data_IF_546124911769
#
_entry.id   IF_546124911769
#
_cell.length_a   1.000
_cell.length_b   1.000
_cell.length_c   1.000
_cell.angle_alpha   90.00
_cell.angle_beta   90.00
_cell.angle_gamma   90.00
#
_symmetry.space_group_name_H-M   'P 1'
#
loop_
_entity.id
_entity.type
_entity.pdbx_description
1 polymer ?
#
# COMPACT_ATOMS: atom_id res chain seq x y z
N UNK A 1 -41.98 -47.85 -2.34
CA UNK A 1 -41.21 -46.90 -2.03
C UNK A 1 -40.57 -46.38 -3.70
N UNK A 2 -41.44 -45.42 -3.82
CA UNK A 2 -41.28 -45.43 -5.50
C UNK A 2 -40.03 -44.97 -6.13
N UNK A 3 -39.35 -45.84 -7.33
CA UNK A 3 -39.00 -46.07 -7.88
C UNK A 3 -38.35 -44.82 -9.02
N UNK A 4 -39.87 -44.26 -8.86
CA UNK A 4 -40.18 -42.77 -10.29
C UNK A 4 -39.36 -41.34 -9.09
N UNK A 5 -39.61 -41.79 -7.50
CA UNK A 5 -39.07 -40.65 -6.67
C UNK A 5 -37.65 -40.58 -6.63
N UNK A 6 -36.94 -41.64 -6.79
CA UNK A 6 -35.80 -41.72 -6.84
C UNK A 6 -34.81 -41.02 -7.81
N UNK A 7 -35.80 -41.17 -9.22
CA UNK A 7 -35.09 -41.29 -10.74
C UNK A 7 -35.38 -39.38 -10.99
N UNK A 8 -36.33 -39.03 -10.23
CA UNK A 8 -36.73 -37.26 -9.98
C UNK A 8 -35.49 -36.47 -9.31
N UNK A 9 -35.07 -37.64 -8.13
CA UNK A 9 -34.51 -36.54 -6.48
C UNK A 9 -33.03 -36.46 -7.10
N UNK A 10 -32.53 -37.47 -8.22
CA UNK A 10 -31.19 -37.37 -8.47
C UNK A 10 -30.98 -36.61 -9.16
N UNK A 11 -31.38 -36.07 -10.56
CA UNK A 11 -30.80 -35.25 -11.87
C UNK A 11 -30.89 -33.97 -10.73
N UNK A 12 -31.82 -33.54 -9.73
CA UNK A 12 -32.03 -31.92 -9.28
C UNK A 12 -30.83 -31.99 -8.16
N UNK A 13 -31.02 -32.73 -7.32
CA UNK A 13 -29.41 -32.84 -6.34
C UNK A 13 -28.41 -32.73 -7.33
N UNK A 14 -27.90 -33.85 -8.06
CA UNK A 14 -26.67 -33.17 -9.37
C UNK A 14 -26.50 -31.62 -9.72
N UNK A 15 -27.67 -31.47 -10.44
CA UNK A 15 -27.85 -30.37 -10.92
C UNK A 15 -27.45 -28.91 -9.97
N UNK A 16 -28.13 -29.17 -8.56
CA UNK A 16 -27.60 -28.33 -7.56
C UNK A 16 -26.45 -28.24 -7.13
N UNK A 17 -25.48 -29.41 -7.06
CA UNK A 17 -24.38 -29.52 -6.36
C UNK A 17 -23.34 -29.00 -8.20
N UNK A 18 -23.44 -29.79 -8.50
CA UNK A 18 -22.54 -28.93 -9.95
C UNK A 18 -22.78 -27.19 -10.21
N UNK A 19 -23.78 -27.02 -9.90
CA UNK A 19 -24.32 -25.39 -10.40
C UNK A 19 -23.40 -24.76 -9.20
N UNK A 20 -23.93 -24.94 -7.44
CA UNK A 20 -22.81 -24.84 -6.72
C UNK A 20 -21.12 -24.55 -6.86
N UNK A 21 -21.24 -26.23 -7.21
CA UNK A 21 -19.51 -26.15 -7.71
C UNK A 21 -18.81 -25.41 -8.62
N UNK A 22 -19.62 -24.86 -9.74
CA UNK A 22 -19.45 -23.81 -11.05
C UNK A 22 -19.92 -22.69 -10.65
N UNK A 23 -20.12 -22.09 -9.92
CA UNK A 23 -20.66 -20.95 -9.10
C UNK A 23 -18.92 -20.33 -8.09
N UNK A 24 -18.59 -21.34 -7.48
CA UNK A 24 -17.75 -21.17 -6.87
C UNK A 24 -16.33 -21.12 -7.29
N UNK A 25 -16.17 -21.87 -8.50
CA UNK A 25 -14.79 -21.82 -9.10
C UNK A 25 -15.09 -20.50 -10.13
N UNK A 26 -16.19 -19.97 -10.59
CA UNK A 26 -16.51 -18.45 -11.04
C UNK A 26 -15.98 -17.94 -10.78
N UNK A 27 -16.49 -17.51 -9.08
CA UNK A 27 -16.25 -16.67 -8.19
C UNK A 27 -14.68 -16.48 -7.87
N UNK A 28 -14.05 -17.76 -7.58
CA UNK A 28 -12.69 -17.84 -7.20
C UNK A 28 -11.57 -17.16 -8.52
N UNK A 29 -12.04 -17.71 -9.45
CA UNK A 29 -11.29 -17.40 -11.12
C UNK A 29 -11.54 -15.76 -11.12
N UNK A 30 -12.63 -15.14 -10.74
CA UNK A 30 -12.79 -13.54 -10.71
C UNK A 30 -12.42 -12.99 -9.60
N UNK A 31 -12.31 -13.22 -8.16
CA UNK A 31 -11.65 -13.25 -7.43
C UNK A 31 -10.36 -12.91 -7.14
N UNK A 32 -9.43 -13.79 -7.97
CA UNK A 32 -7.85 -14.02 -8.00
C UNK A 32 -7.06 -13.01 -9.49
N UNK A 33 -8.12 -13.09 -10.35
CA UNK A 33 -7.90 -12.42 -12.06
C UNK A 33 -8.15 -11.24 -11.85
N UNK A 34 -9.63 -10.76 -11.61
CA UNK A 34 -9.48 -9.29 -11.09
C UNK A 34 -8.87 -8.49 -9.90
N UNK A 35 -9.16 -8.96 -8.91
CA UNK A 35 -8.21 -8.35 -7.71
C UNK A 35 -6.99 -8.66 -7.17
N UNK A 36 -6.11 -8.58 -8.51
CA UNK A 36 -4.53 -9.04 -7.87
C UNK A 36 -4.03 -7.63 -7.30
N UNK A 37 -2.98 -8.08 -6.01
CA UNK A 37 -2.31 -6.69 -5.42
C UNK A 37 -2.45 -6.03 -6.18
N UNK A 38 -1.81 -4.58 -5.86
CA UNK A 38 -1.10 -3.92 -6.39
C UNK A 38 0.41 -3.79 -5.94
N UNK A 39 1.55 -4.32 -7.11
CA UNK A 39 2.71 -4.18 -6.57
C UNK A 39 3.60 -3.15 -6.24
N UNK A 40 3.72 -2.99 -4.75
CA UNK A 40 4.36 -1.57 -4.08
C UNK A 40 6.02 -2.21 -4.17
N UNK A 41 6.46 -3.19 -4.67
CA UNK A 41 7.58 -3.85 -3.99
C UNK A 41 8.56 -2.90 -5.54
N UNK A 42 9.67 -3.10 -4.93
CA UNK A 42 10.65 -1.63 -6.23
C UNK A 42 11.72 -1.11 -5.17
N UNK A 43 12.16 -0.02 -6.13
CA UNK A 43 13.09 1.14 -5.47
C UNK A 43 11.98 2.19 -5.78
N UNK A 44 11.98 3.26 -5.19
CA UNK A 44 10.32 4.47 -4.96
C UNK A 44 11.48 5.48 -4.54
N UNK A 45 11.57 6.97 -5.51
CA UNK A 45 11.45 8.09 -5.23
C UNK A 45 10.12 8.94 -4.57
N UNK A 46 10.81 9.19 -3.26
CA UNK A 46 9.34 9.86 -2.56
C UNK A 46 9.61 11.21 -2.16
N UNK A 47 8.78 12.01 -2.66
CA UNK A 47 9.00 14.02 -2.03
C UNK A 47 7.71 14.22 -1.34
N UNK A 48 7.91 14.37 -0.20
CA UNK A 48 7.24 14.73 0.83
C UNK A 48 7.26 16.67 0.93
N UNK A 49 6.00 16.99 1.21
CA UNK A 49 6.31 18.44 1.17
C UNK A 49 5.36 18.54 2.64
N UNK A 50 5.71 19.48 3.52
CA UNK A 50 5.37 20.07 4.52
C UNK A 50 4.61 21.45 4.43
N UNK A 51 3.12 20.94 4.38
CA UNK A 51 2.13 22.38 4.19
C UNK A 51 1.45 22.85 5.43
N UNK A 52 1.20 21.88 6.74
CA UNK A 52 0.88 21.86 7.57
C UNK A 52 1.33 22.00 8.64
N UNK A 53 2.35 22.91 9.63
CA UNK A 53 3.19 22.30 10.85
C UNK A 53 2.90 22.91 12.21
N UNK A 54 3.19 22.66 13.27
CA UNK A 54 3.03 23.66 14.21
C UNK A 54 4.01 24.35 14.35
N UNK A 55 5.38 24.88 13.73
CA UNK A 55 6.39 25.09 13.61
C UNK A 55 6.14 25.91 11.86
N UNK A 56 6.65 27.31 12.22
CA UNK A 56 6.35 28.09 10.73
C UNK A 56 7.83 27.88 9.95
N UNK A 57 9.01 26.98 10.85
CA UNK A 57 10.23 26.60 10.27
C UNK A 57 10.18 25.93 9.06
N UNK A 58 9.42 24.73 9.19
CA UNK A 58 8.66 23.87 8.55
C UNK A 58 8.19 23.95 7.13
N UNK A 59 7.37 25.04 7.23
CA UNK A 59 6.53 24.97 6.41
C UNK A 59 6.67 25.38 4.99
N UNK A 60 6.41 24.69 3.55
CA UNK A 60 6.75 25.00 2.70
C UNK A 60 7.85 23.70 2.25
N UNK A 61 8.78 23.27 3.42
CA UNK A 61 9.71 22.27 3.54
C UNK A 61 9.52 21.39 2.28
N UNK A 62 10.56 20.79 1.69
CA UNK A 62 10.40 19.54 0.41
C UNK A 62 11.91 18.85 0.95
N UNK A 63 11.80 17.67 1.02
CA UNK A 63 12.26 16.66 1.32
C UNK A 63 11.95 15.40 0.48
N UNK A 64 13.16 14.99 -0.15
CA UNK A 64 13.01 13.66 -1.13
C UNK A 64 14.05 12.25 -0.24
N UNK A 65 13.14 11.60 -0.28
CA UNK A 65 13.95 10.06 0.04
C UNK A 65 13.57 8.88 -1.16
N UNK A 66 14.62 8.04 -0.88
CA UNK A 66 15.07 7.09 -1.77
C UNK A 66 14.48 5.82 -0.99
N UNK A 67 13.73 5.22 -1.44
CA UNK A 67 12.80 4.27 -0.92
C UNK A 67 13.00 2.92 -1.29
N UNK A 68 13.23 1.62 -1.04
CA UNK A 68 13.64 0.34 -1.51
C UNK A 68 12.08 -0.56 -0.67
N UNK A 69 10.98 -0.67 -0.82
CA UNK A 69 10.04 -2.00 -0.95
C UNK A 69 9.79 -2.96 -1.16
N UNK A 70 9.76 -3.76 0.01
CA UNK A 70 9.61 -5.30 0.03
C UNK A 70 8.19 -5.71 0.08
N UNK A 71 7.47 -6.48 -0.54
CA UNK A 71 6.42 -6.76 -0.48
C UNK A 71 6.24 -8.38 -0.58
N UNK A 72 4.62 -8.76 0.73
CA UNK A 72 5.08 -10.00 1.00
C UNK A 72 3.55 -10.45 1.36
N UNK A 73 2.42 -10.87 0.21
CA UNK A 73 0.95 -10.49 0.04
C UNK A 73 0.82 -9.54 0.58
N UNK A 74 -0.49 -9.01 1.48
CA UNK A 74 -0.58 -7.64 1.82
C UNK A 74 0.00 -6.74 2.68
N UNK A 75 1.81 -7.36 3.26
CA UNK A 75 2.32 -7.12 3.94
C UNK A 75 3.16 -5.84 3.15
N UNK A 76 4.12 -5.02 3.80
CA UNK A 76 5.14 -4.16 3.51
C UNK A 76 5.96 -3.92 4.28
N UNK A 77 7.38 -3.79 3.70
CA UNK A 77 8.20 -3.27 4.87
C UNK A 77 9.34 -2.77 3.67
N UNK A 78 10.52 -2.28 4.18
CA UNK A 78 11.78 -1.34 3.72
C UNK A 78 12.34 -0.60 4.61
N UNK A 79 13.07 0.15 3.69
CA UNK A 79 14.16 0.38 4.54
C UNK A 79 14.24 1.81 3.28
N UNK A 80 14.17 3.02 3.86
CA UNK A 80 14.68 4.64 2.98
C UNK A 80 15.92 5.10 3.54
N UNK A 81 16.40 6.20 2.44
CA UNK A 81 17.87 7.17 2.89
C UNK A 81 16.75 8.55 2.50
N UNK A 82 17.22 9.13 3.17
CA UNK A 82 17.23 11.09 3.23
C UNK A 82 17.83 11.24 2.42
N UNK A 83 17.68 11.81 0.86
CA UNK A 83 18.53 12.34 -0.68
C UNK A 83 18.70 13.59 -0.36
N UNK A 84 17.82 14.30 0.04
CA UNK A 84 18.25 16.13 -0.07
C UNK A 84 16.81 16.46 0.76
N UNK A 85 17.39 17.98 0.59
CA UNK A 85 16.03 18.63 1.78
C UNK A 85 16.40 19.92 1.06
N UNK A 86 14.63 20.60 0.91
CA UNK A 86 14.53 22.21 0.44
C UNK A 86 14.27 22.89 1.93
N UNK A 87 14.70 23.59 2.64
CA UNK A 87 14.11 24.83 3.27
C UNK A 87 13.82 26.25 2.86
N UNK A 88 13.20 26.68 3.75
CA UNK A 88 13.75 28.34 3.82
C UNK A 88 15.27 28.99 3.47
N UNK A 89 16.28 28.29 4.34
CA UNK A 89 17.45 28.24 4.21
C UNK A 89 18.54 28.15 2.99
N UNK A 90 18.07 27.13 2.24
CA UNK A 90 17.99 26.34 0.77
C UNK A 90 18.12 25.30 0.88
N UNK A 91 18.99 24.39 -0.60
CA UNK A 91 18.84 23.28 -0.54
C UNK A 91 19.57 22.64 0.04
N UNK A 92 19.69 21.48 1.23
CA UNK A 92 20.85 20.34 1.39
C UNK A 92 21.09 18.96 0.85
N UNK A 93 22.11 18.51 0.55
CA UNK A 93 22.16 17.36 0.66
C UNK A 93 22.57 16.63 1.28
N UNK A 94 22.33 15.11 1.51
CA UNK A 94 22.62 14.49 2.23
C UNK A 94 23.34 13.16 1.76
N UNK A 95 24.65 12.77 2.07
CA UNK A 95 25.94 12.12 1.55
C UNK A 95 26.70 11.34 2.57
N UNK A 96 27.36 10.14 2.64
CA UNK A 96 27.95 9.83 3.50
C UNK A 96 27.28 9.05 4.60
N UNK A 97 27.99 10.04 5.96
CA UNK A 97 27.76 9.53 7.26
C UNK A 97 26.51 10.57 7.76
N UNK A 98 25.68 11.77 6.30
CA UNK A 98 24.89 12.67 7.31
C UNK A 98 24.00 11.88 6.60
N UNK A 99 23.97 10.92 5.94
CA UNK A 99 22.86 10.15 5.36
C UNK A 99 21.69 9.49 6.62
N UNK A 100 20.57 9.96 6.50
CA UNK A 100 19.79 9.22 7.27
C UNK A 100 18.50 7.82 6.99
N UNK A 101 18.72 6.83 7.92
CA UNK A 101 18.10 6.23 7.64
C UNK A 101 16.30 6.07 8.07
N UNK A 102 15.45 5.41 7.46
CA UNK A 102 14.07 5.01 7.93
C UNK A 102 14.02 3.58 7.62
N UNK A 103 12.51 3.28 8.89
CA UNK A 103 12.66 1.99 8.58
C UNK A 103 10.91 2.38 8.19
N UNK A 104 10.38 1.09 6.93
CA UNK A 104 9.07 1.43 6.69
C UNK A 104 8.24 0.33 7.27
N UNK A 105 7.33 0.28 7.66
CA UNK A 105 6.33 -1.01 7.57
C UNK A 105 4.64 -0.73 7.24
N UNK A 106 4.19 -1.34 6.45
CA UNK A 106 2.90 -1.36 6.14
C UNK A 106 1.92 -2.03 5.46
N UNK A 107 0.73 -2.10 4.67
CA UNK A 107 0.06 -2.85 4.66
C UNK A 107 -0.30 -2.42 3.54
N UNK A 108 -1.40 -3.45 2.54
CA UNK A 108 -2.27 -3.03 1.47
C UNK A 108 -3.64 -3.45 1.79
N UNK A 109 -4.70 -2.34 1.90
CA UNK A 109 -5.90 -2.65 2.08
C UNK A 109 -6.75 -2.71 0.99
N UNK A 110 -7.01 -4.05 0.42
CA UNK A 110 -7.68 -3.86 -0.82
C UNK A 110 -8.95 -3.64 -0.38
N UNK A 111 -9.83 -3.01 -1.22
CA UNK A 111 -11.38 -2.43 -1.99
C UNK A 111 -11.88 -3.01 -2.76
N UNK A 112 -12.82 -3.84 -2.55
CA UNK A 112 -14.00 -4.24 -3.63
C UNK A 112 -14.35 -2.92 -4.50
N UNK A 113 -15.00 -2.03 -4.24
CA UNK A 113 -15.35 -0.76 -4.55
C UNK A 113 -14.33 0.35 -4.40
N UNK A 114 -13.56 0.66 -5.27
CA UNK A 114 -12.66 2.36 -5.44
C UNK A 114 -11.02 1.81 -5.48
N UNK A 115 -10.40 2.57 -5.41
CA UNK A 115 -8.87 2.66 -5.54
C UNK A 115 -8.53 1.62 -3.84
N UNK A 116 -7.69 0.74 -4.27
CA UNK A 116 -6.75 0.01 -2.92
C UNK A 116 -6.05 1.27 -2.52
N UNK A 117 -5.58 0.91 -0.97
CA UNK A 117 -5.19 1.71 -0.73
C UNK A 117 -3.62 0.82 0.04
N UNK A 118 -2.44 2.00 0.73
CA UNK A 118 -1.42 1.37 0.77
C UNK A 118 -1.51 2.30 2.38
N UNK A 119 -0.97 1.70 3.54
CA UNK A 119 -1.31 2.31 4.78
C UNK A 119 0.16 2.20 5.05
N UNK A 120 1.13 3.38 5.15
CA UNK A 120 2.84 3.01 5.28
C UNK A 120 2.88 3.74 6.82
N UNK A 121 3.93 3.08 7.84
CA UNK A 121 4.31 3.54 8.75
C UNK A 121 5.92 3.97 8.25
N UNK A 122 6.11 5.02 8.46
CA UNK A 122 7.47 5.31 8.59
C UNK A 122 8.23 5.96 10.01
N UNK A 123 9.44 5.44 9.98
CA UNK A 123 10.11 5.27 10.98
C UNK A 123 11.40 5.93 10.62
N UNK A 124 11.95 7.54 10.89
CA UNK A 124 13.06 7.90 10.73
C UNK A 124 14.14 8.42 12.00
N UNK A 125 15.00 7.98 12.09
CA UNK A 125 16.06 7.86 13.04
C UNK A 125 17.01 9.08 12.80
N UNK A 126 16.58 10.26 13.72
CA UNK A 126 17.21 11.27 13.71
C UNK A 126 18.36 11.56 14.79
N UNK A 127 18.96 11.87 14.60
CA UNK A 127 20.30 12.57 15.45
C UNK A 127 20.16 12.35 17.13
N UNK A 128 18.97 13.47 17.01
CA UNK A 128 18.56 13.64 18.50
C UNK A 128 17.14 12.98 19.11
N UNK A 129 16.32 12.70 17.88
CA UNK A 129 14.99 12.20 18.05
C UNK A 129 14.62 11.04 16.83
N UNK A 130 13.71 10.35 17.37
CA UNK A 130 13.09 9.47 16.45
C UNK A 130 11.97 10.22 16.47
N UNK A 131 11.49 10.01 14.85
CA UNK A 131 10.02 10.80 14.13
C UNK A 131 9.49 9.49 13.21
N UNK A 132 7.88 9.76 13.42
CA UNK A 132 7.48 8.80 13.05
C UNK A 132 6.25 9.10 12.60
N UNK A 133 5.83 8.75 11.37
CA UNK A 133 5.04 9.44 10.13
C UNK A 133 3.32 8.34 9.72
N UNK A 134 2.87 8.50 9.60
CA UNK A 134 2.17 7.73 9.23
C UNK A 134 0.96 8.37 7.62
N UNK A 135 1.15 7.55 6.70
CA UNK A 135 0.92 7.89 5.42
C UNK A 135 0.03 7.07 4.64
N UNK A 136 -0.92 7.13 4.04
CA UNK A 136 -2.46 6.78 3.82
C UNK A 136 -2.79 7.06 2.43
N UNK A 137 -2.15 6.06 1.38
CA UNK A 137 -1.90 6.05 -0.09
C UNK A 137 -3.03 5.93 -0.74
N UNK A 138 -3.58 6.15 -1.77
CA UNK A 138 -4.37 5.54 -2.39
C UNK A 138 -3.57 5.18 -3.98
N UNK A 139 -4.01 3.82 -4.46
CA UNK A 139 -2.79 3.45 -5.60
C UNK A 139 -4.10 3.87 -7.10
N UNK A 140 -4.21 5.06 -7.47
CA UNK A 140 -4.40 4.80 -8.59
C UNK A 140 -3.60 4.40 -9.77
N UNK A 141 -4.33 3.25 -10.64
CA UNK A 141 -3.78 2.76 -11.51
C UNK A 141 -2.50 3.07 -12.53
N UNK A 142 -1.89 2.10 -12.79
CA UNK A 142 -0.67 2.28 -13.72
C UNK A 142 0.50 3.24 -12.53
N UNK A 143 1.27 2.61 -11.95
CA UNK A 143 2.68 2.88 -11.92
C UNK A 143 3.14 4.16 -11.49
N UNK A 144 2.21 5.30 -10.69
CA UNK A 144 2.44 6.33 -10.15
C UNK A 144 1.65 6.48 -9.00
N UNK A 145 2.82 6.34 -7.50
CA UNK A 145 2.25 6.48 -6.70
C UNK A 145 2.50 8.26 -6.00
N UNK A 146 1.55 8.88 -6.36
CA UNK A 146 1.53 10.01 -5.68
C UNK A 146 1.36 10.50 -4.66
N UNK A 147 2.20 10.91 -3.09
CA UNK A 147 2.16 10.55 -1.87
C UNK A 147 1.71 11.71 -2.05
N UNK A 148 0.22 11.90 -1.55
CA UNK A 148 -0.68 13.33 -1.06
C UNK A 148 -0.41 12.92 0.79
N UNK A 149 0.32 13.99 1.01
CA UNK A 149 0.76 13.95 2.49
C UNK A 149 -0.62 15.12 3.23
N UNK A 150 -2.04 14.48 3.27
CA UNK A 150 -2.96 14.85 4.25
C UNK A 150 -2.79 14.31 5.41
N UNK A 151 -2.24 14.61 6.35
CA UNK A 151 -2.09 14.32 8.34
C UNK A 151 -1.21 13.93 8.61
N UNK A 152 -0.11 15.14 9.62
CA UNK A 152 0.36 14.66 10.35
C UNK A 152 -0.50 15.50 11.89
N UNK A 153 -0.84 14.06 13.03
CA UNK A 153 -0.73 14.42 14.02
C UNK A 153 0.22 15.12 14.73
#
# INVERSE_FOLDING_TARGET
MDIIFLNQFWPGFASTVFGGITLTLIFFFFKEKLFSLPIAAGVWECKLTFENTGHNSYKGMQVWYKITLLQSGVSISGMGEKDREMAGTGLRNYSGRDRRTTDIYGCITKRFFGSDEIVIFWREDGEKRESTSFFKLRVSGCASARCNTNTML
#
